data_IF_921641667006
#
_entry.id   IF_921641667006
#
_cell.length_a   1.000
_cell.length_b   1.000
_cell.length_c   1.000
_cell.angle_alpha   90.00
_cell.angle_beta   90.00
_cell.angle_gamma   90.00
#
_symmetry.space_group_name_H-M   'P 1'
#
loop_
_entity.id
_entity.type
_entity.pdbx_description
1 polymer ?
#
# COMPACT_ATOMS: atom_id res chain seq x y z
N UNK A 1 -3.95 -6.17 -3.44
CA UNK A 1 -4.98 -4.58 -2.87
C UNK A 1 -5.83 -5.25 -2.03
N UNK A 2 -6.86 -6.54 -1.78
CA UNK A 2 -7.71 -7.25 -0.86
C UNK A 2 -6.68 -7.05 -0.03
N UNK A 3 -5.43 -7.88 0.27
CA UNK A 3 -4.70 -7.78 1.52
C UNK A 3 -4.26 -6.73 2.28
N UNK A 4 -4.15 -5.04 1.60
CA UNK A 4 -3.63 -4.14 1.44
C UNK A 4 -4.76 -3.63 2.53
N UNK A 5 -5.95 -3.57 2.05
CA UNK A 5 -7.29 -3.34 2.27
C UNK A 5 -7.34 -3.96 4.20
N UNK A 6 -7.31 -5.25 4.08
CA UNK A 6 -7.78 -6.11 5.44
C UNK A 6 -6.77 -5.34 6.02
N UNK A 7 -5.21 -5.33 5.73
CA UNK A 7 -4.34 -4.86 7.23
C UNK A 7 -4.91 -3.58 7.27
N UNK A 8 -4.90 -2.83 6.24
CA UNK A 8 -5.07 -0.97 6.98
C UNK A 8 -6.35 -1.22 7.58
N UNK A 9 -7.29 -2.00 7.89
CA UNK A 9 -8.53 -2.57 8.40
C UNK A 9 -8.12 -2.59 10.10
N UNK A 10 -7.29 -3.54 10.03
CA UNK A 10 -6.91 -4.46 11.24
C UNK A 10 -6.25 -3.48 11.75
N UNK A 11 -5.51 -2.24 10.97
CA UNK A 11 -4.52 -1.29 11.94
C UNK A 11 -5.57 0.15 11.86
N UNK A 12 -6.74 0.03 11.61
CA UNK A 12 -7.44 1.17 12.14
C UNK A 12 -8.16 0.22 13.20
N UNK A 13 -8.38 -0.71 13.41
CA UNK A 13 -9.27 -1.34 15.20
C UNK A 13 -8.29 -1.15 15.74
N UNK A 14 -6.65 -1.45 15.77
CA UNK A 14 -5.78 -1.61 16.51
C UNK A 14 -5.69 0.10 17.09
N UNK A 15 -5.34 1.10 16.02
CA UNK A 15 -5.44 2.47 16.29
C UNK A 15 -6.44 2.74 17.36
N UNK A 16 -7.89 2.64 16.93
CA UNK A 16 -9.06 2.88 17.75
C UNK A 16 -8.53 2.18 19.12
N UNK A 17 -7.84 0.56 18.91
CA UNK A 17 -8.15 0.27 20.78
C UNK A 17 -6.84 1.29 21.36
N UNK A 18 -5.77 1.89 20.63
CA UNK A 18 -4.97 2.47 21.50
C UNK A 18 -5.23 3.84 21.64
N UNK A 19 -5.92 4.57 20.95
CA UNK A 19 -6.80 5.78 21.74
C UNK A 19 -7.63 5.73 22.97
N UNK A 20 -7.86 4.51 23.35
CA UNK A 20 -8.89 4.56 24.33
C UNK A 20 -7.57 5.02 25.77
N UNK A 21 -8.55 6.16 26.02
CA UNK A 21 -7.27 6.54 27.31
C UNK A 21 -7.09 5.63 28.43
N UNK A 22 -7.76 4.06 28.64
CA UNK A 22 -7.60 3.66 29.87
C UNK A 22 -5.72 2.67 29.42
N UNK A 23 -6.10 2.30 28.09
CA UNK A 23 -4.77 1.67 28.43
C UNK A 23 -3.16 2.16 28.47
N UNK A 24 -2.36 0.96 28.90
CA UNK A 24 -1.46 1.95 29.97
C UNK A 24 -0.11 1.81 28.52
N UNK A 25 1.61 2.49 29.04
CA UNK A 25 2.42 2.70 27.60
C UNK A 25 2.90 1.01 27.40
N UNK A 26 2.60 -0.25 28.12
CA UNK A 26 2.67 -1.48 28.02
C UNK A 26 1.85 -1.68 26.61
N UNK A 27 0.62 -1.90 27.13
CA UNK A 27 -0.74 -1.92 26.11
C UNK A 27 -0.35 -1.40 24.71
N UNK A 28 0.04 -0.02 24.81
CA UNK A 28 0.35 0.68 23.38
C UNK A 28 1.20 0.15 22.54
N UNK A 29 2.43 -0.20 23.38
CA UNK A 29 4.02 -0.83 22.90
C UNK A 29 3.38 -2.10 22.21
N UNK A 30 2.62 -2.97 22.82
CA UNK A 30 2.47 -4.06 22.56
C UNK A 30 1.17 -4.27 20.89
N UNK A 31 0.15 -3.56 20.90
CA UNK A 31 -0.37 -2.86 20.10
C UNK A 31 0.69 -2.32 18.56
N UNK A 32 1.11 -1.47 18.82
CA UNK A 32 2.33 -1.02 18.40
C UNK A 32 3.45 -2.14 17.50
N UNK A 33 3.08 -2.84 18.17
CA UNK A 33 4.05 -3.66 17.66
C UNK A 33 3.80 -4.89 16.26
N UNK A 34 2.37 -4.83 16.42
CA UNK A 34 1.41 -5.51 16.15
C UNK A 34 0.87 -4.73 14.64
N UNK A 35 0.61 -3.32 14.61
CA UNK A 35 0.82 -2.44 13.58
C UNK A 35 2.02 -2.58 12.78
N UNK A 36 3.04 -2.50 13.54
CA UNK A 36 4.62 -2.69 12.76
C UNK A 36 4.45 -3.33 11.58
N UNK A 37 3.83 -4.48 12.00
CA UNK A 37 4.15 -6.25 11.49
C UNK A 37 2.85 -6.01 9.99
N UNK A 38 1.72 -4.98 10.63
CA UNK A 38 0.84 -4.55 9.60
C UNK A 38 1.44 -4.02 8.24
N UNK A 39 2.23 -2.93 9.20
CA UNK A 39 2.71 -2.09 8.20
C UNK A 39 3.68 -2.47 7.25
N UNK A 40 4.56 -3.48 7.31
CA UNK A 40 5.65 -3.94 6.88
C UNK A 40 4.87 -4.67 5.70
N UNK A 41 4.09 -5.65 6.04
CA UNK A 41 2.77 -6.67 5.31
C UNK A 41 2.40 -5.74 4.25
N UNK A 42 2.16 -4.68 4.51
CA UNK A 42 1.44 -3.27 3.41
C UNK A 42 2.91 -3.12 2.40
N UNK A 43 3.87 -3.01 3.04
CA UNK A 43 5.08 -2.67 1.87
C UNK A 43 5.56 -3.26 1.25
N UNK A 44 5.61 -4.59 1.65
CA UNK A 44 5.97 -5.72 1.10
C UNK A 44 5.01 -5.99 0.08
N UNK A 45 3.47 -6.06 0.30
CA UNK A 45 2.84 -6.63 -0.81
C UNK A 45 2.99 -5.48 -1.66
N UNK A 46 2.97 -4.19 -1.27
CA UNK A 46 3.53 -3.42 -2.51
C UNK A 46 4.35 -3.53 -3.44
N UNK A 47 5.58 -3.86 -2.61
CA UNK A 47 6.90 -4.00 -3.72
C UNK A 47 7.39 -5.48 -4.05
N UNK A 48 6.39 -6.38 -3.71
CA UNK A 48 6.46 -7.99 -4.01
C UNK A 48 5.68 -8.19 -5.43
N UNK A 49 4.51 -7.41 -5.23
CA UNK A 49 3.66 -7.69 -6.43
C UNK A 49 4.27 -7.03 -8.04
N UNK A 50 4.27 -8.21 -8.63
CA UNK A 50 4.68 -7.87 -9.65
C UNK A 50 3.88 -8.70 -10.98
N UNK A 51 3.48 -7.99 -12.51
CA UNK A 51 3.04 -8.80 -13.68
C UNK A 51 4.49 -8.93 -14.57
N UNK A 52 4.45 -10.36 -15.10
CA UNK A 52 5.59 -10.10 -16.04
C UNK A 52 6.68 -8.79 -15.77
N UNK A 53 6.87 -9.14 -14.22
CA UNK A 53 8.64 -8.20 -13.95
C UNK A 53 8.21 -6.77 -14.02
N UNK A 54 6.87 -6.26 -14.19
CA UNK A 54 6.45 -4.83 -13.86
C UNK A 54 5.72 -4.70 -12.71
N UNK A 55 6.44 -3.82 -11.87
CA UNK A 55 5.55 -3.33 -10.43
C UNK A 55 4.70 -2.98 -10.58
N UNK A 56 3.50 -3.26 -10.12
CA UNK A 56 1.79 -2.87 -10.44
C UNK A 56 1.36 -1.94 -9.69
N UNK A 57 1.79 -2.50 -8.36
CA UNK A 57 1.73 -1.37 -6.90
C UNK A 57 2.74 -0.55 -6.53
N UNK A 58 3.93 -0.49 -7.22
CA UNK A 58 5.03 0.00 -7.01
C UNK A 58 5.45 0.89 -7.74
N UNK A 59 4.63 2.04 -8.24
CA UNK A 59 4.32 3.10 -9.07
C UNK A 59 6.10 4.09 -8.78
N UNK A 60 6.70 3.39 -10.01
CA UNK A 60 8.19 3.86 -10.09
C UNK A 60 8.30 5.70 -10.55
N UNK A 61 7.54 6.39 -10.40
CA UNK A 61 7.34 8.07 -10.88
C UNK A 61 6.10 8.20 -10.52
N UNK A 62 6.43 9.63 -9.98
CA UNK A 62 5.11 10.80 -9.23
C UNK A 62 4.10 10.75 -9.67
N UNK A 63 3.52 10.17 -10.91
CA UNK A 63 2.38 10.70 -11.19
C UNK A 63 1.30 9.11 -11.06
N UNK A 64 0.30 9.56 -11.24
CA UNK A 64 -0.98 8.10 -11.83
C UNK A 64 -0.24 6.74 -12.87
N UNK A 65 0.19 6.10 -12.40
CA UNK A 65 0.78 4.88 -13.42
C UNK A 65 -0.19 4.68 -14.29
N UNK A 66 -0.03 5.07 -15.85
CA UNK A 66 -1.34 4.44 -16.91
C UNK A 66 -0.47 3.41 -17.38
N UNK A 67 -1.42 1.82 -17.52
CA UNK A 67 -1.08 1.17 -18.34
C UNK A 67 -1.77 1.12 -19.16
N UNK A 68 -1.46 1.05 -20.46
CA UNK A 68 -2.41 0.76 -21.91
C UNK A 68 -2.20 -0.38 -22.61
N UNK A 69 -4.43 -0.54 -22.48
CA UNK A 69 -3.78 -1.90 -23.17
C UNK A 69 -4.70 -1.46 -24.90
N UNK A 70 -3.66 -2.22 -25.82
CA UNK A 70 -4.65 -2.28 -26.89
C UNK A 70 -5.04 -3.60 -27.08
N UNK A 71 -6.57 -3.00 -27.51
CA UNK A 71 -7.58 -3.83 -27.67
C UNK A 71 -8.64 -3.76 -28.86
N UNK A 72 -8.11 -2.78 -29.73
CA UNK A 72 -8.46 -3.17 -31.34
C UNK A 72 -7.76 -3.32 -32.26
N UNK A 73 -7.69 -3.58 -33.75
CA UNK A 73 -6.80 -3.62 -34.73
C UNK A 73 -6.12 -2.48 -35.40
N UNK A 74 -7.34 -1.23 -34.77
CA UNK A 74 -5.92 -0.23 -34.96
C UNK A 74 -5.43 0.96 -34.34
N UNK A 75 -4.40 1.52 -33.99
CA UNK A 75 -3.75 2.96 -33.22
C UNK A 75 -4.97 3.56 -32.53
N UNK A 76 -4.62 3.43 -31.35
CA UNK A 76 -5.29 3.87 -30.48
C UNK A 76 -6.74 3.77 -29.92
N UNK A 77 -6.94 2.18 -30.13
CA UNK A 77 -8.19 1.66 -29.70
C UNK A 77 -7.75 1.08 -28.33
N UNK A 78 -7.13 1.63 -27.49
CA UNK A 78 -6.88 0.85 -25.53
C UNK A 78 -7.65 1.28 -24.95
N UNK A 79 -7.54 0.72 -24.26
CA UNK A 79 -8.03 0.62 -22.80
C UNK A 79 -6.82 1.45 -21.68
N UNK A 80 -6.95 1.97 -21.05
CA UNK A 80 -5.97 2.45 -20.15
C UNK A 80 -6.24 2.09 -18.76
N UNK A 81 -5.77 1.66 -17.95
CA UNK A 81 -5.83 1.08 -16.23
C UNK A 81 -5.35 2.14 -15.47
N UNK A 82 -5.32 3.32 -14.70
CA UNK A 82 -4.41 4.09 -14.14
C UNK A 82 -4.59 3.58 -12.70
N UNK A 83 -2.86 3.20 -12.04
CA UNK A 83 -2.72 2.75 -10.67
C UNK A 83 -2.05 4.31 -10.07
N UNK A 84 -3.28 4.55 -8.83
CA UNK A 84 -2.43 5.88 -8.15
C UNK A 84 -1.19 5.53 -7.57
N UNK A 85 -0.59 6.13 -6.90
CA UNK A 85 0.75 6.44 -5.83
C UNK A 85 0.47 5.27 -5.04
N UNK A 86 2.07 4.74 -4.80
CA UNK A 86 1.25 3.85 -3.68
C UNK A 86 1.52 4.81 -2.22
N UNK A 87 2.30 5.45 -2.13
CA UNK A 87 2.10 6.68 -0.91
C UNK A 87 0.71 6.81 -0.64
N UNK A 88 -0.23 6.70 -1.38
CA UNK A 88 -1.48 6.60 -1.27
C UNK A 88 -2.38 6.04 -0.36
N UNK A 89 -1.46 4.27 -0.19
CA UNK A 89 -2.33 3.19 0.56
C UNK A 89 -1.02 2.57 1.46
N UNK A 90 0.19 2.82 1.40
CA UNK A 90 1.00 2.59 1.74
C UNK A 90 2.04 3.37 2.85
N UNK A 91 1.77 3.56 3.76
CA UNK A 91 1.99 4.88 4.98
C UNK A 91 3.55 4.46 5.23
N UNK A 92 4.48 3.57 5.20
CA UNK A 92 5.51 3.38 4.88
C UNK A 92 6.31 4.38 4.27
N UNK A 93 7.82 4.51 4.56
CA UNK A 93 8.31 5.87 3.38
C UNK A 93 8.35 5.73 2.12
N UNK A 94 7.77 6.63 1.46
CA UNK A 94 7.90 6.96 0.07
C UNK A 94 8.89 7.50 -0.68
N UNK A 95 9.67 7.06 -0.91
CA UNK A 95 10.98 7.57 -1.83
C UNK A 95 10.70 8.75 -2.65
N UNK A 96 11.57 9.23 -3.11
CA UNK A 96 11.44 10.04 -4.65
C UNK A 96 10.79 9.47 -5.19
N UNK A 97 9.20 10.03 -5.78
CA UNK A 97 8.63 9.95 -6.67
C UNK A 97 7.06 9.05 -6.31
N UNK A 98 6.74 8.70 -5.13
CA UNK A 98 6.19 8.27 -4.31
C UNK A 98 6.01 6.38 -4.72
N UNK A 99 7.46 5.62 -4.76
CA UNK A 99 7.74 4.61 -4.61
C UNK A 99 7.89 4.10 -3.32
N UNK A 100 7.63 2.85 -2.75
CA UNK A 100 8.25 2.44 -1.42
C UNK A 100 9.29 1.49 -1.28
N UNK A 101 9.20 2.53 0.10
CA UNK A 101 11.23 2.67 0.23
C UNK A 101 11.71 0.93 0.70
N UNK A 102 13.15 0.73 0.56
CA UNK A 102 13.79 -0.38 1.10
C UNK A 102 13.47 -0.40 2.98
N UNK A 103 13.32 0.87 3.57
CA UNK A 103 13.73 1.02 4.91
C UNK A 103 12.21 1.74 5.37
N UNK A 104 11.64 1.45 5.95
CA UNK A 104 10.35 2.09 6.60
C UNK A 104 10.92 3.12 7.50
N UNK A 105 10.03 4.28 7.37
CA UNK A 105 10.19 5.45 8.54
C UNK A 105 10.39 4.92 9.75
N UNK A 106 11.35 5.00 10.25
CA UNK A 106 11.06 4.52 12.15
C UNK A 106 11.02 6.26 12.51
N UNK A 107 9.75 6.03 13.48
CA UNK A 107 9.62 7.25 14.63
C UNK A 107 10.48 6.19 16.15
N UNK A 108 11.67 7.33 16.12
CA UNK A 108 12.79 6.52 17.37
C UNK A 108 12.29 7.48 18.32
N UNK A 109 11.75 7.37 19.70
CA UNK A 109 11.67 8.17 20.99
C UNK A 109 13.38 8.58 21.64
N UNK A 110 12.98 9.98 21.91
CA UNK A 110 14.28 10.70 21.91
C UNK A 110 13.87 11.63 23.16
N UNK A 111 12.82 11.29 23.76
CA UNK A 111 12.35 12.04 25.15
C UNK A 111 12.38 11.14 26.44
N UNK A 112 11.81 10.05 26.03
CA UNK A 112 12.22 8.54 27.16
C UNK A 112 13.19 8.51 27.53
N UNK A 113 14.19 8.54 27.10
CA UNK A 113 15.58 8.35 28.50
C UNK A 113 15.36 9.73 29.01
N UNK A 114 15.20 10.56 28.86
CA UNK A 114 15.00 12.48 29.62
C UNK A 114 13.85 11.76 30.57
N UNK A 115 12.86 11.22 30.76
CA UNK A 115 12.09 10.44 31.29
C UNK A 115 12.29 9.55 32.58
N UNK A 116 12.83 8.92 31.82
CA UNK A 116 13.51 7.56 32.79
C UNK A 116 14.76 8.26 33.50
N UNK A 117 15.49 8.94 32.96
CA UNK A 117 16.62 9.59 34.14
C UNK A 117 15.92 10.24 34.94
N UNK A 118 14.77 11.16 35.01
CA UNK A 118 14.47 11.99 35.87
C UNK A 118 12.96 11.43 36.74
N UNK A 119 13.01 10.31 36.55
CA UNK A 119 12.15 9.32 37.25
C UNK A 119 12.62 8.38 38.45
N UNK A 120 13.96 8.21 37.82
CA UNK A 120 15.01 7.45 38.23
C UNK A 120 15.39 8.24 39.75
N UNK A 121 15.96 10.13 39.32
CA UNK A 121 16.46 11.09 40.02
C UNK A 121 15.25 11.38 40.88
N UNK A 122 14.21 10.80 40.83
CA UNK A 122 13.00 11.30 41.95
C UNK A 122 13.16 10.51 42.81
N UNK A 123 13.10 9.13 41.79
CA UNK A 123 12.89 7.83 43.29
C UNK A 123 13.65 7.69 44.14
N UNK A 124 15.78 8.33 43.89
CA UNK A 124 16.85 8.52 44.57
C UNK A 124 16.50 8.87 45.55
N UNK A 125 16.00 10.82 45.40
CA UNK A 125 15.83 11.61 46.12
C UNK A 125 14.40 11.72 47.21
N UNK A 126 13.47 10.90 46.90
CA UNK A 126 12.70 10.24 47.86
C UNK A 126 13.32 9.54 48.81
N UNK A 127 14.39 8.38 48.28
CA UNK A 127 14.83 8.02 49.12
C UNK A 127 16.07 8.51 50.69
N UNK A 128 16.65 9.82 49.54
CA UNK A 128 17.48 10.35 50.34
C UNK A 128 17.01 11.15 51.63
N UNK A 129 15.60 11.81 51.13
CA UNK A 129 14.38 12.62 52.00
C UNK A 129 14.29 11.10 53.22
N UNK A 130 13.63 10.20 52.53
CA UNK A 130 13.49 9.53 53.74
C UNK A 130 14.15 9.00 54.79
N UNK A 131 15.89 9.08 54.55
CA UNK A 131 16.69 8.68 55.02
C UNK A 131 17.47 9.99 56.24
N UNK A 132 17.17 11.00 55.52
CA UNK A 132 17.41 12.36 56.27
C UNK A 132 16.77 12.80 57.12
N UNK A 133 14.65 12.35 56.95
CA UNK A 133 14.16 12.21 57.74
C UNK A 133 14.32 11.56 59.06
N UNK A 134 14.79 10.18 59.06
CA UNK A 134 15.25 9.82 59.80
C UNK A 134 16.25 9.84 60.73
N UNK A 135 16.95 10.17 60.25
CA UNK A 135 18.34 10.91 60.79
C UNK A 135 17.89 12.07 62.11
N UNK A 136 17.02 12.80 61.62
CA UNK A 136 16.27 13.93 61.90
C UNK A 136 15.55 13.79 63.19
N UNK A 137 14.86 12.77 63.11
CA UNK A 137 14.15 12.29 64.19
C UNK A 137 14.57 11.70 65.18
N UNK A 138 15.76 10.78 65.27
CA UNK A 138 16.53 10.13 66.23
C UNK A 138 17.06 11.43 66.71
N UNK A 139 17.98 12.64 65.72
CA UNK A 139 18.51 14.04 66.60
C UNK A 139 17.64 14.38 67.89
N UNK A 140 16.49 14.74 67.11
CA UNK A 140 15.49 15.40 68.00
C UNK A 140 15.39 14.57 69.41
N UNK A 141 14.93 13.29 69.52
CA UNK A 141 15.13 12.23 70.15
C UNK A 141 15.99 12.30 71.03
N UNK A 142 17.06 11.93 70.90
CA UNK A 142 18.43 12.54 71.27
C UNK A 142 18.85 13.89 71.92
N UNK A 143 18.16 14.88 71.12
CA UNK A 143 18.54 16.22 71.61
C UNK A 143 17.40 16.68 72.60
N UNK A 144 16.25 16.35 72.61
CA UNK A 144 15.09 16.40 73.71
C UNK A 144 15.69 15.88 75.16
N UNK A 145 17.19 14.76 75.03
CA UNK A 145 17.77 14.51 76.10
C UNK A 145 19.05 15.50 76.70
N UNK A 146 19.19 16.54 75.35
CA UNK A 146 20.68 16.66 75.37
C UNK A 146 20.77 18.61 74.95
N UNK A 147 20.01 19.14 74.71
CA UNK A 147 19.54 20.62 74.61
C UNK A 147 20.71 21.17 73.48
N UNK A 148 20.92 21.25 72.53
CA UNK A 148 21.44 22.03 71.22
C UNK A 148 21.11 21.98 70.18
N UNK A 149 21.44 22.99 69.38
CA UNK A 149 20.84 23.00 68.00
C UNK A 149 21.64 21.62 66.93
N UNK A 150 20.44 20.94 66.04
CA UNK A 150 20.01 20.31 65.51
C UNK A 150 20.96 20.25 64.11
N UNK A 151 21.89 19.88 64.28
CA UNK A 151 22.98 19.90 62.38
C UNK A 151 21.63 18.95 61.19
N UNK A 152 21.23 18.32 62.05
CA UNK A 152 20.39 16.85 60.94
C UNK A 152 19.26 18.01 59.93
N UNK A 153 18.79 19.26 60.84
CA UNK A 153 17.77 19.84 60.60
C UNK A 153 17.89 20.58 58.77
N UNK A 154 19.34 20.37 58.75
CA UNK A 154 20.17 21.22 57.79
C UNK A 154 20.05 20.41 56.59
N UNK A 155 20.17 18.97 57.00
CA UNK A 155 20.53 17.67 55.79
C UNK A 155 19.49 17.22 55.42
N UNK A 156 17.85 17.69 56.35
CA UNK A 156 16.85 16.78 55.93
C UNK A 156 15.92 18.02 54.80
N UNK A 157 16.79 19.25 55.14
CA UNK A 157 15.56 20.99 54.38
C UNK A 157 16.72 20.97 52.79
N UNK A 158 17.94 20.69 53.32
CA UNK A 158 18.61 19.91 52.08
C UNK A 158 18.23 18.88 51.22
N UNK A 159 17.66 17.82 51.15
CA UNK A 159 16.91 16.63 50.73
C UNK A 159 15.94 16.93 50.08
N UNK A 160 15.10 17.79 50.87
CA UNK A 160 13.90 18.42 50.43
C UNK A 160 13.95 19.13 49.42
N UNK A 161 14.69 20.10 49.25
CA UNK A 161 14.50 20.60 48.34
C UNK A 161 15.43 20.39 46.89
N UNK A 162 16.26 19.41 47.19
CA UNK A 162 16.98 18.51 45.45
C UNK A 162 15.64 17.70 45.41
N UNK A 163 14.86 17.07 46.70
CA UNK A 163 13.44 16.23 45.88
C UNK A 163 12.75 17.39 44.87
N UNK A 164 12.37 18.38 45.48
CA UNK A 164 11.49 19.77 44.76
C UNK A 164 12.27 19.84 43.38
N UNK A 165 13.57 20.23 43.54
CA UNK A 165 14.07 20.31 42.16
C UNK A 165 14.08 19.03 40.85
N UNK A 166 14.14 17.92 41.35
CA UNK A 166 14.12 16.81 40.58
C UNK A 166 12.62 16.31 40.14
N UNK A 167 11.52 16.74 40.87
CA UNK A 167 9.98 16.68 40.84
C UNK A 167 9.88 17.83 39.73
N UNK A 168 10.65 18.88 39.62
CA UNK A 168 10.10 20.13 38.89
C UNK A 168 11.39 19.30 37.13
N UNK A 169 12.38 18.79 37.10
CA UNK A 169 12.49 18.04 36.14
C UNK A 169 11.63 17.04 35.45
N UNK A 170 11.44 16.01 36.59
CA UNK A 170 10.32 15.38 35.77
C UNK A 170 9.61 15.38 35.24
N UNK A 171 8.25 16.27 35.66
CA UNK A 171 7.09 17.27 35.75
C UNK A 171 7.14 17.77 33.95
N UNK A 172 8.69 18.28 33.63
CA UNK A 172 9.36 18.35 32.23
C UNK A 172 9.48 17.66 31.37
N UNK A 173 9.95 16.89 31.76
CA UNK A 173 10.70 15.79 30.98
C UNK A 173 9.07 15.19 30.66
N UNK A 174 8.23 14.73 31.44
CA UNK A 174 7.05 13.81 30.93
C UNK A 174 6.11 14.60 30.41
N UNK A 175 5.87 16.11 30.19
CA UNK A 175 5.28 16.59 29.70
C UNK A 175 5.75 16.75 27.97
N UNK A 176 7.09 17.06 27.83
CA UNK A 176 7.69 16.81 27.12
C UNK A 176 7.34 15.16 25.99
N UNK A 177 7.71 13.98 26.59
CA UNK A 177 7.22 12.71 26.15
C UNK A 177 6.17 12.61 26.28
N UNK A 178 4.73 13.36 26.98
CA UNK A 178 3.52 13.21 26.89
C UNK A 178 3.04 14.32 25.33
N UNK A 179 3.59 14.87 24.92
CA UNK A 179 3.30 15.76 24.17
C UNK A 179 3.95 15.05 22.57
N UNK A 180 4.87 14.69 22.75
CA UNK A 180 5.06 14.01 21.67
C UNK A 180 4.99 12.40 21.80
N UNK A 181 3.51 11.97 22.14
CA UNK A 181 3.57 10.91 22.17
C UNK A 181 4.15 9.59 22.51
N UNK A 182 5.26 9.41 22.97
CA UNK A 182 6.39 8.85 23.66
C UNK A 182 6.12 8.18 25.60
N UNK A 183 5.07 8.89 25.84
CA UNK A 183 4.53 8.35 27.23
C UNK A 183 3.09 8.64 27.33
N UNK A 184 2.74 7.39 27.88
CA UNK A 184 1.43 7.28 28.02
C UNK A 184 0.83 6.78 29.93
N UNK A 185 0.31 7.85 30.20
CA UNK A 185 -0.33 8.06 31.59
C UNK A 185 1.12 7.61 32.75
N UNK A 186 2.21 8.23 32.32
CA UNK A 186 3.30 8.47 33.28
C UNK A 186 4.63 7.48 33.27
N UNK A 187 4.29 7.07 31.98
CA UNK A 187 5.35 5.60 32.16
C UNK A 187 5.65 5.53 29.84
N UNK A 188 7.18 5.54 29.75
CA UNK A 188 7.47 5.80 28.54
C UNK A 188 7.42 4.57 27.90
N UNK A 189 6.85 4.65 26.45
CA UNK A 189 6.80 3.29 25.81
C UNK A 189 8.41 3.13 25.26
N UNK A 190 8.42 2.05 24.43
CA UNK A 190 9.81 1.10 24.44
C UNK A 190 9.79 0.60 22.76
N UNK A 191 8.67 0.66 21.92
CA UNK A 191 8.35 0.29 20.70
C UNK A 191 8.16 1.40 19.94
N UNK A 192 9.48 1.72 19.53
CA UNK A 192 9.40 2.37 17.87
C UNK A 192 8.62 2.05 17.11
N UNK A 193 7.89 3.26 15.81
CA UNK A 193 6.76 2.92 15.14
C UNK A 193 7.36 2.56 13.65
N UNK A 194 6.79 2.16 12.58
CA UNK A 194 7.21 1.84 11.96
C UNK A 194 6.32 2.02 10.91
N UNK A 195 6.69 3.64 10.05
CA UNK A 195 5.65 3.90 8.77
C UNK A 195 4.06 4.97 9.54
N UNK A 196 3.77 4.07 10.59
CA UNK A 196 2.66 4.03 11.25
C UNK A 196 2.91 4.55 12.64
N UNK A 197 2.72 5.87 13.57
CA UNK A 197 2.24 5.73 14.92
C UNK A 197 0.95 5.45 15.44
N UNK A 198 0.24 5.28 16.24
CA UNK A 198 -1.03 4.53 16.89
C UNK A 198 -1.82 5.90 17.61
N UNK A 199 -0.58 6.51 17.68
CA UNK A 199 -0.61 8.02 18.94
C UNK A 199 -0.93 9.64 17.57
N UNK A 200 0.22 9.37 16.92
CA UNK A 200 0.75 10.26 16.00
C UNK A 200 0.80 10.27 15.04
N UNK A 201 -0.05 9.06 14.10
CA UNK A 201 -0.38 9.03 12.25
C UNK A 201 0.79 8.79 11.72
N UNK A 202 0.74 9.00 10.86
CA UNK A 202 1.60 8.86 9.78
C UNK A 202 3.26 9.13 10.45
N UNK A 203 4.00 8.35 10.12
CA UNK A 203 5.83 8.81 10.21
C UNK A 203 6.40 9.35 9.10
N UNK A 204 6.79 10.11 9.41
CA UNK A 204 7.35 11.11 8.15
C UNK A 204 8.75 11.25 7.72
N UNK A 205 8.79 11.21 6.41
CA UNK A 205 10.88 10.92 6.03
C UNK A 205 11.43 11.88 6.85
N UNK A 206 11.21 12.65 7.77
CA UNK A 206 12.87 12.92 8.90
C UNK A 206 12.45 11.99 10.23
N UNK A 207 11.79 11.08 10.09
CA UNK A 207 11.45 10.13 11.06
C UNK A 207 10.44 10.63 12.36
N UNK A 208 9.77 11.53 12.13
CA UNK A 208 8.85 12.34 13.39
C UNK A 208 7.49 11.72 13.06
N UNK A 209 6.52 11.64 14.17
CA UNK A 209 5.24 11.27 14.09
C UNK A 209 4.91 12.65 14.19
N UNK A 210 3.96 13.51 13.30
CA UNK A 210 3.43 14.42 13.52
C UNK A 210 2.01 14.68 13.30
N UNK A 211 1.02 13.83 13.28
CA UNK A 211 0.12 13.58 12.78
C UNK A 211 -0.83 13.58 14.20
N UNK A 212 -1.73 14.64 14.60
CA UNK A 212 -2.60 14.62 15.49
C UNK A 212 -4.14 13.75 14.76
N UNK A 213 -4.17 12.82 13.79
CA UNK A 213 -5.00 12.06 13.58
C UNK A 213 -4.89 10.75 13.15
N UNK A 214 -4.55 10.21 14.04
CA UNK A 214 -3.96 8.95 13.28
C UNK A 214 -5.13 8.30 12.96
N UNK A 215 -6.59 8.22 12.65
CA UNK A 215 -7.52 7.55 11.66
C UNK A 215 -7.54 8.11 10.96
N UNK A 216 -7.38 9.41 10.60
CA UNK A 216 -7.92 10.38 9.51
C UNK A 216 -6.83 9.93 8.29
N UNK A 217 -5.77 9.41 8.65
CA UNK A 217 -4.16 9.14 7.55
C UNK A 217 -4.30 7.59 7.51
N UNK A 218 -5.12 6.61 8.23
CA UNK A 218 -5.83 5.32 8.08
C UNK A 218 -7.28 5.66 6.76
N UNK A 219 -8.18 6.62 6.94
CA UNK A 219 -9.02 6.19 6.22
C UNK A 219 -8.65 7.15 4.88
N UNK A 220 -7.99 8.00 4.55
CA UNK A 220 -7.40 8.30 3.86
C UNK A 220 -6.79 7.28 3.05
N UNK A 221 -5.64 6.38 3.34
CA UNK A 221 -5.07 5.06 2.51
C UNK A 221 -6.13 4.36 2.14
N UNK A 222 -7.23 4.10 3.21
CA UNK A 222 -8.26 2.70 2.91
C UNK A 222 -8.86 3.54 1.70
N UNK A 223 -9.59 4.66 1.69
CA UNK A 223 -10.08 5.45 1.00
C UNK A 223 -9.01 5.52 -0.66
N UNK A 224 -7.76 5.23 -0.98
CA UNK A 224 -7.02 5.42 -1.92
C UNK A 224 -7.05 3.89 -2.22
N UNK A 225 -6.92 2.74 -1.58
CA UNK A 225 -6.91 1.48 -2.02
C UNK A 225 -8.50 1.18 -2.69
N UNK A 226 -9.90 1.47 -1.90
CA UNK A 226 -11.08 1.65 -2.37
C UNK A 226 -11.33 2.04 -3.92
N UNK A 227 -10.72 3.44 -4.07
CA UNK A 227 -10.77 3.81 -5.17
C UNK A 227 -10.39 3.19 -6.34
N UNK A 228 -8.58 2.55 -6.34
CA UNK A 228 -7.67 2.13 -6.95
C UNK A 228 -8.32 0.48 -7.27
N UNK A 229 -9.05 -0.25 -6.10
CA UNK A 229 -10.19 -1.38 -6.55
C UNK A 229 -11.63 -1.11 -7.51
N UNK A 230 -12.01 0.48 -6.66
CA UNK A 230 -12.81 0.03 -7.85
C UNK A 230 -12.70 0.80 -9.60
N UNK A 231 -11.89 1.57 -9.62
CA UNK A 231 -10.62 1.64 -11.03
C UNK A 231 -10.78 -0.08 -12.05
N UNK A 232 -9.90 -0.97 -10.99
CA UNK A 232 -9.54 -1.94 -11.78
C UNK A 232 -10.83 -2.54 -11.94
N UNK A 233 -11.96 -2.62 -10.93
CA UNK A 233 -12.76 -3.37 -10.95
C UNK A 233 -13.98 -2.71 -12.63
N UNK A 234 -13.78 -1.49 -12.67
CA UNK A 234 -14.58 -1.03 -13.76
C UNK A 234 -13.83 -1.16 -15.07
N UNK A 235 -12.55 -1.26 -15.19
CA UNK A 235 -11.19 -1.60 -16.56
C UNK A 235 -11.37 -3.10 -16.52
N UNK A 236 -12.12 -4.51 -15.95
CA UNK A 236 -12.41 -5.70 -15.73
C UNK A 236 -13.60 -5.53 -16.86
N UNK A 237 -14.81 -5.01 -15.81
CA UNK A 237 -15.91 -5.13 -16.91
C UNK A 237 -15.98 -4.54 -18.07
N UNK A 238 -15.21 -3.38 -18.42
CA UNK A 238 -14.69 -2.47 -19.91
C UNK A 238 -13.77 -3.55 -20.75
N UNK A 239 -13.36 -4.36 -20.04
CA UNK A 239 -12.49 -5.44 -20.84
C UNK A 239 -13.06 -7.01 -21.18
N UNK A 240 -14.45 -7.16 -20.85
CA UNK A 240 -15.25 -8.72 -20.78
C UNK A 240 -15.99 -8.28 -22.02
N UNK A 241 -16.82 -6.59 -21.51
CA UNK A 241 -17.65 -6.11 -23.05
C UNK A 241 -16.55 -6.44 -24.34
N UNK A 242 -15.19 -5.46 -24.15
CA UNK A 242 -14.53 -5.23 -25.38
C UNK A 242 -14.25 -6.63 -26.00
N UNK A 243 -13.92 -7.58 -25.58
CA UNK A 243 -13.94 -9.09 -25.53
C UNK A 243 -15.30 -9.49 -25.95
N UNK A 244 -16.18 -9.41 -25.82
CA UNK A 244 -17.48 -9.70 -25.87
C UNK A 244 -17.47 -9.58 -27.38
N UNK A 245 -17.43 -8.36 -28.10
CA UNK A 245 -17.83 -7.25 -29.03
C UNK A 245 -16.68 -7.80 -29.99
N UNK A 246 -15.36 -7.79 -30.05
CA UNK A 246 -14.15 -8.37 -30.82
C UNK A 246 -14.81 -9.54 -31.09
N UNK A 247 -15.05 -10.49 -30.30
CA UNK A 247 -15.86 -11.95 -31.04
C UNK A 247 -16.69 -11.82 -31.81
N UNK A 248 -17.36 -11.12 -31.68
CA UNK A 248 -18.85 -10.96 -32.70
C UNK A 248 -18.49 -10.26 -33.58
N UNK A 249 -17.57 -9.26 -34.17
CA UNK A 249 -16.84 -8.72 -34.84
C UNK A 249 -15.95 -9.78 -35.55
N UNK A 250 -15.20 -10.43 -35.07
CA UNK A 250 -14.14 -11.61 -35.43
C UNK A 250 -15.71 -12.63 -36.24
N UNK A 251 -16.32 -12.97 -35.14
CA UNK A 251 -17.18 -14.02 -36.30
C UNK A 251 -18.03 -13.76 -37.51
N UNK A 252 -18.46 -12.20 -37.20
CA UNK A 252 -19.00 -11.59 -38.28
C UNK A 252 -17.97 -10.96 -39.70
N UNK A 253 -16.96 -11.31 -39.27
CA UNK A 253 -15.83 -10.91 -40.47
C UNK A 253 -15.62 -12.18 -40.75
N UNK A 254 -15.31 -12.84 -40.34
CA UNK A 254 -14.90 -14.38 -40.42
C UNK A 254 -16.16 -14.82 -41.94
N UNK A 255 -17.54 -14.37 -41.36
CA UNK A 255 -18.28 -15.09 -42.10
C UNK A 255 -18.32 -14.40 -43.57
N UNK A 256 -18.37 -12.98 -43.46
CA UNK A 256 -18.29 -12.10 -44.49
C UNK A 256 -16.85 -12.27 -45.08
N UNK A 257 -16.00 -13.16 -44.82
CA UNK A 257 -14.51 -13.21 -45.51
C UNK A 257 -14.90 -14.84 -46.13
N UNK A 258 -15.58 -15.55 -45.05
CA UNK A 258 -16.05 -16.78 -46.56
C UNK A 258 -16.74 -16.89 -47.18
N UNK A 259 -17.89 -15.56 -46.79
CA UNK A 259 -19.00 -15.78 -48.28
C UNK A 259 -18.01 -15.62 -49.24
N UNK A 260 -17.01 -14.05 -49.35
CA UNK A 260 -16.96 -13.27 -50.44
C UNK A 260 -15.49 -14.28 -51.08
N UNK A 261 -15.00 -15.64 -50.42
CA UNK A 261 -14.02 -16.07 -50.64
C UNK A 261 -14.59 -17.51 -51.69
N UNK A 262 -15.90 -17.80 -50.84
CA UNK A 262 -16.76 -18.66 -51.80
C UNK A 262 -17.48 -18.43 -52.57
N UNK A 263 -17.94 -17.11 -52.51
CA UNK A 263 -18.48 -17.03 -53.81
C UNK A 263 -17.20 -16.68 -55.66
N UNK A 264 -15.96 -16.36 -54.73
CA UNK A 264 -15.32 -16.16 -55.46
C UNK A 264 -14.88 -17.63 -56.41
N UNK A 265 -14.53 -18.39 -55.14
CA UNK A 265 -14.39 -19.91 -56.11
C UNK A 265 -15.82 -20.40 -56.59
N UNK A 266 -16.54 -20.23 -56.43
CA UNK A 266 -17.90 -20.77 -56.88
C UNK A 266 -17.89 -19.84 -58.56
N UNK A 267 -17.64 -18.86 -58.68
CA UNK A 267 -17.39 -18.40 -60.15
C UNK A 267 -16.23 -18.56 -60.73
N UNK A 268 -15.16 -19.04 -60.18
CA UNK A 268 -14.13 -19.26 -60.52
C UNK A 268 -13.94 -21.10 -61.11
N UNK A 269 -14.44 -21.91 -60.54
CA UNK A 269 -14.77 -23.13 -60.45
C UNK A 269 -15.70 -23.29 -62.13
N UNK A 270 -17.21 -22.13 -61.82
CA UNK A 270 -17.97 -22.67 -62.80
C UNK A 270 -17.54 -21.54 -64.45
N UNK A 271 -16.43 -20.83 -64.22
CA UNK A 271 -15.87 -20.36 -65.76
C UNK A 271 -14.36 -21.32 -65.69
N UNK A 272 -13.91 -22.22 -64.94
CA UNK A 272 -12.93 -22.94 -65.19
C UNK A 272 -13.66 -24.80 -65.94
N UNK A 273 -15.23 -24.91 -65.32
CA UNK A 273 -15.68 -25.67 -65.82
C UNK A 273 -16.10 -25.56 -67.24
N UNK A 274 -16.88 -24.08 -67.27
CA UNK A 274 -17.07 -23.77 -68.90
C UNK A 274 -15.87 -23.36 -69.74
N UNK A 275 -14.84 -23.20 -69.38
CA UNK A 275 -13.40 -23.74 -69.86
C UNK A 275 -13.22 -24.86 -70.47
N UNK A 276 -13.69 -25.95 -69.60
CA UNK A 276 -13.34 -27.48 -70.02
C UNK A 276 -14.55 -27.81 -71.40
N UNK A 277 -15.43 -27.61 -70.92
CA UNK A 277 -16.85 -27.41 -71.60
C UNK A 277 -16.38 -27.15 -73.12
N UNK A 278 -16.03 -26.01 -73.10
CA UNK A 278 -15.60 -25.18 -74.33
C UNK A 278 -14.50 -25.75 -74.85
N UNK A 279 -13.86 -26.19 -74.37
CA UNK A 279 -12.09 -27.00 -75.17
C UNK A 279 -12.90 -28.33 -75.10
N UNK A 280 -13.37 -29.13 -74.83
CA UNK A 280 -14.49 -30.36 -75.33
C UNK A 280 -15.39 -30.21 -76.39
N UNK A 281 -15.90 -29.38 -76.43
CA UNK A 281 -17.12 -28.77 -77.11
C UNK A 281 -15.87 -28.18 -78.47
N UNK A 282 -15.25 -27.26 -78.63
CA UNK A 282 -14.57 -26.71 -79.70
C UNK A 282 -13.80 -28.59 -79.66
N UNK A 283 -13.36 -29.66 -79.53
CA UNK A 283 -12.78 -30.81 -80.29
C UNK A 283 -13.59 -31.80 -80.56
N UNK A 284 -14.18 -31.50 -79.79
CA UNK A 284 -15.96 -32.30 -80.71
C UNK A 284 -15.97 -31.87 -81.96
N UNK A 285 -16.57 -30.67 -82.03
CA UNK A 285 -16.83 -29.56 -83.49
C UNK A 285 -16.22 -29.54 -84.50
N UNK A 286 -14.61 -29.65 -84.16
CA UNK A 286 -13.37 -29.73 -84.14
C UNK A 286 -13.59 -31.12 -84.96
N UNK A 287 -13.83 -32.43 -84.72
CA UNK A 287 -13.89 -33.27 -85.45
C UNK A 287 -14.83 -33.45 -86.38
N UNK A 288 -16.17 -33.52 -85.95
CA UNK A 288 -17.38 -32.83 -86.50
C UNK A 288 -17.03 -32.22 -88.06
N UNK A 289 -16.61 -31.33 -87.72
CA UNK A 289 -16.05 -30.17 -88.83
C UNK A 289 -14.98 -31.06 -90.06
N UNK A 290 -13.79 -31.81 -89.34
CA UNK A 290 -13.45 -32.50 -89.82
C UNK A 290 -14.40 -34.09 -90.87
N UNK A 291 -15.03 -34.62 -90.34
CA UNK A 291 -15.91 -35.16 -90.88
C UNK A 291 -17.18 -34.59 -91.90
N UNK A 292 -17.35 -33.68 -91.72
CA UNK A 292 -18.44 -32.96 -93.06
C UNK A 292 -17.65 -32.64 -94.64
N UNK A 293 -16.93 -32.48 -94.67
CA UNK A 293 -15.95 -32.69 -96.17
C UNK A 293 -15.88 -34.36 -96.46
N UNK A 294 -15.72 -35.26 -95.56
CA UNK A 294 -15.42 -36.40 -96.24
C UNK A 294 -16.93 -37.11 -96.24
N UNK A 295 -17.63 -36.87 -95.45
CA UNK A 295 -19.53 -37.38 -95.90
C UNK A 295 -19.84 -36.50 -97.04
N UNK A 296 -19.84 -35.42 -97.49
CA UNK A 296 -19.84 -34.55 -98.83
C UNK A 296 -19.03 -34.94 -99.91
N UNK A 297 -17.76 -35.58 -100.04
CA UNK A 297 -17.36 -36.88 -100.59
C UNK A 297 -17.60 -37.60 -100.90
N UNK A 298 -18.10 -38.65 -99.59
CA UNK A 298 -19.33 -39.76 -100.28
C UNK A 298 -20.14 -39.87 -100.88
N UNK A 299 -20.62 -38.84 -101.04
CA UNK A 299 -22.17 -38.10 -101.66
C UNK A 299 -21.95 -37.74 -103.33
N UNK A 300 -20.83 -37.68 -103.30
CA UNK A 300 -20.56 -37.01 -104.79
C UNK A 300 -19.80 -38.52 -105.70
N UNK A 301 -20.16 -39.43 -105.23
CA UNK A 301 -19.38 -40.49 -105.91
C UNK A 301 -21.08 -41.75 -105.77
#
# INVERSE_FOLDING_TARGET
MGEINNNLQRVRDLTVQAQNSSNSASDIDSIQSEVNQRMEEINRVTKQTDFNGIKVLDNRTATDSSYDFQVGSKDNEQISIAIGKSSGWNLAAAGTGGVSGDTINTYKFTTTTALDTAKTAVTTKTTDLATAEKAYQKAVADDAANGTTLADATARDAAKTALTTANGTYTTALKASTDAGEAVNGNARTVAAEGFDVLKGQVAADGTAAGTTPLADIDKALKAVDTQRSVLGASQNRFESTITNLNNTVNNLTSARSRIQDADYSTEVSNMSRAQILQQAGTSVLAQANQVPQTVLSLLR
#
